data_IF_964002076881
#
_entry.id   IF_964002076881
#
_cell.length_a   1.000
_cell.length_b   1.000
_cell.length_c   1.000
_cell.angle_alpha   90.00
_cell.angle_beta   90.00
_cell.angle_gamma   90.00
#
_symmetry.space_group_name_H-M   'P 1'
#
loop_
_entity.id
_entity.type
_entity.pdbx_description
1 polymer ?
#
# COMPACT_ATOMS: atom_id res chain seq x y z
N UNK A 1 -23.66 6.86 16.49
CA UNK A 1 -22.87 5.93 16.41
C UNK A 1 -21.24 7.11 16.67
N UNK A 2 -20.65 6.93 17.50
CA UNK A 2 -19.36 8.13 17.60
C UNK A 2 -18.12 7.35 16.67
N UNK A 3 -17.56 8.18 16.08
CA UNK A 3 -16.17 7.43 15.26
C UNK A 3 -15.15 7.55 16.41
N UNK A 4 -14.03 6.90 16.40
CA UNK A 4 -12.95 6.75 17.42
C UNK A 4 -11.71 7.93 17.24
N UNK A 5 -11.47 9.20 17.18
CA UNK A 5 -10.51 10.04 17.03
C UNK A 5 -9.18 9.78 17.96
N UNK A 6 -9.63 8.42 18.96
CA UNK A 6 -8.30 8.31 20.06
C UNK A 6 -8.36 6.46 20.99
N UNK A 7 -7.40 5.82 20.54
CA UNK A 7 -7.47 4.95 21.42
C UNK A 7 -7.96 4.17 22.67
N UNK A 8 -8.13 5.66 23.70
CA UNK A 8 -8.51 5.53 24.75
C UNK A 8 -9.20 7.15 24.95
N UNK A 9 -10.18 6.71 25.72
CA UNK A 9 -11.05 7.88 26.55
C UNK A 9 -10.59 9.11 26.86
N UNK A 10 -9.54 8.52 27.82
CA UNK A 10 -9.24 9.50 29.05
C UNK A 10 -7.28 9.39 28.61
N UNK A 11 -6.70 10.96 29.15
CA UNK A 11 -5.26 10.85 28.77
C UNK A 11 -4.48 10.25 29.86
N UNK A 12 -4.76 9.89 30.77
CA UNK A 12 -4.11 8.83 31.75
C UNK A 12 -4.18 7.26 31.32
N UNK A 13 -4.97 7.03 30.59
CA UNK A 13 -5.09 5.44 29.71
C UNK A 13 -4.17 5.65 28.86
N UNK A 14 -4.01 6.75 27.63
CA UNK A 14 -2.58 6.83 27.16
C UNK A 14 -1.28 6.70 27.31
N UNK A 15 -1.29 8.20 28.49
CA UNK A 15 0.12 8.29 29.14
C UNK A 15 0.40 6.42 29.99
N UNK A 16 -0.40 5.65 30.40
CA UNK A 16 -0.01 4.36 30.70
C UNK A 16 0.13 3.24 29.72
N UNK A 17 -0.49 3.66 28.37
CA UNK A 17 -0.27 2.73 26.97
C UNK A 17 1.41 2.84 26.73
N UNK A 18 1.63 4.56 26.60
CA UNK A 18 3.13 4.96 26.36
C UNK A 18 4.58 4.25 27.16
N UNK A 19 3.59 4.77 28.49
CA UNK A 19 4.90 4.27 29.58
C UNK A 19 5.11 2.01 29.43
N UNK A 20 3.76 1.64 28.76
CA UNK A 20 3.76 0.41 29.11
C UNK A 20 4.96 -0.32 27.82
N UNK A 21 4.35 0.85 26.71
CA UNK A 21 5.19 0.37 25.27
C UNK A 21 6.35 0.69 25.32
N UNK A 22 6.84 1.94 26.17
CA UNK A 22 8.33 2.24 26.77
C UNK A 22 9.35 1.00 27.08
N UNK A 23 8.23 0.51 28.48
CA UNK A 23 9.08 -0.22 28.62
C UNK A 23 9.21 -2.02 27.99
N UNK A 24 8.24 -2.13 27.35
CA UNK A 24 8.38 -3.16 26.07
C UNK A 24 9.25 -3.25 25.21
N UNK A 25 9.27 -2.41 24.48
CA UNK A 25 9.97 -1.41 23.03
C UNK A 25 11.19 -2.20 23.29
N UNK A 26 11.99 -1.86 23.95
CA UNK A 26 13.56 -2.04 24.24
C UNK A 26 13.35 -4.16 23.88
N UNK A 27 12.96 -4.63 24.70
CA UNK A 27 12.61 -6.12 24.11
C UNK A 27 12.41 -6.75 23.12
N UNK A 28 11.22 -5.96 22.49
CA UNK A 28 10.81 -6.21 21.48
C UNK A 28 11.23 -5.84 20.40
N UNK A 29 12.30 -4.73 20.25
CA UNK A 29 13.11 -4.54 19.29
C UNK A 29 14.24 -5.41 19.05
N UNK A 30 14.87 -5.73 20.17
CA UNK A 30 15.84 -6.51 20.43
C UNK A 30 15.88 -7.61 19.67
N UNK A 31 14.49 -8.47 20.11
CA UNK A 31 13.94 -9.66 19.69
C UNK A 31 13.96 -9.67 17.91
N UNK A 32 13.30 -8.84 17.84
CA UNK A 32 13.26 -8.66 16.06
C UNK A 32 14.29 -8.40 15.26
N UNK A 33 15.33 -7.74 16.05
CA UNK A 33 16.54 -7.76 15.75
C UNK A 33 17.59 -9.33 15.80
N UNK A 34 17.41 -10.01 16.61
CA UNK A 34 17.70 -11.20 16.69
C UNK A 34 17.52 -12.23 15.72
N UNK A 35 16.31 -12.22 15.57
CA UNK A 35 15.40 -12.88 14.75
C UNK A 35 15.68 -12.50 13.63
N UNK A 36 15.65 -11.39 12.98
CA UNK A 36 16.23 -11.07 11.85
C UNK A 36 18.09 -11.07 11.35
N UNK A 37 18.37 -11.13 12.05
CA UNK A 37 19.61 -11.85 11.75
C UNK A 37 19.90 -12.96 11.92
N UNK A 38 18.66 -13.90 11.93
CA UNK A 38 18.43 -15.78 11.67
C UNK A 38 18.03 -15.56 10.49
N UNK A 39 17.71 -14.73 9.93
CA UNK A 39 16.52 -14.94 8.59
C UNK A 39 17.15 -14.17 7.60
N UNK A 40 17.82 -14.41 6.53
CA UNK A 40 18.81 -13.70 5.42
C UNK A 40 17.33 -13.67 4.51
N UNK A 41 17.25 -12.18 3.82
CA UNK A 41 16.83 -12.25 2.76
C UNK A 41 17.11 -12.82 1.57
N UNK A 42 16.68 -13.54 0.23
CA UNK A 42 17.21 -13.75 -0.94
C UNK A 42 17.95 -12.98 -1.53
N UNK A 43 17.48 -11.16 -1.58
CA UNK A 43 18.98 -10.45 -1.78
C UNK A 43 20.02 -10.38 -0.73
N UNK A 44 20.04 -10.27 0.40
CA UNK A 44 21.35 -10.57 1.24
C UNK A 44 21.79 -11.70 1.10
N UNK A 45 21.51 -12.85 0.57
CA UNK A 45 22.32 -14.19 0.70
C UNK A 45 23.31 -14.33 -1.08
N UNK A 46 22.25 -13.38 -1.99
CA UNK A 46 23.07 -13.41 -3.54
C UNK A 46 24.12 -12.45 -3.18
N UNK A 47 23.85 -11.24 -2.13
CA UNK A 47 25.19 -10.41 -1.80
C UNK A 47 26.01 -10.74 -1.00
N UNK A 48 26.11 -12.16 0.09
CA UNK A 48 26.71 -12.65 0.38
C UNK A 48 27.80 -13.76 -0.27
N UNK A 49 27.50 -14.09 -1.17
CA UNK A 49 27.48 -15.16 -1.86
C UNK A 49 28.33 -14.82 -3.31
N UNK A 50 28.60 -12.99 -3.55
CA UNK A 50 29.26 -12.17 -4.11
C UNK A 50 30.55 -11.59 -3.58
N UNK A 51 30.51 -11.29 -2.79
CA UNK A 51 31.29 -10.32 -1.32
C UNK A 51 31.68 -11.72 -0.28
N UNK A 52 32.53 -12.69 -0.43
CA UNK A 52 32.84 -13.38 0.77
C UNK A 52 33.62 -12.79 2.21
N UNK A 53 33.28 -11.24 2.44
CA UNK A 53 33.99 -10.62 3.31
C UNK A 53 33.41 -11.28 4.68
N UNK A 54 34.17 -11.39 5.49
CA UNK A 54 34.53 -11.92 6.42
C UNK A 54 34.04 -11.19 8.01
N UNK A 55 33.74 -9.57 7.66
CA UNK A 55 33.21 -8.88 8.23
C UNK A 55 31.70 -8.58 8.77
N UNK A 56 30.92 -8.85 7.61
CA UNK A 56 29.18 -9.16 8.22
C UNK A 56 29.50 -10.14 8.77
N UNK A 57 29.79 -11.33 8.69
CA UNK A 57 29.44 -12.77 9.68
C UNK A 57 30.05 -12.71 10.85
N UNK A 58 31.46 -11.74 11.12
CA UNK A 58 32.04 -10.98 12.36
C UNK A 58 31.03 -10.25 13.10
N UNK A 59 30.69 -9.51 12.28
CA UNK A 59 29.60 -8.31 12.68
C UNK A 59 28.51 -9.56 13.73
N UNK A 60 28.11 -10.57 12.66
CA UNK A 60 26.52 -11.18 13.07
C UNK A 60 27.31 -12.24 14.36
N UNK A 61 28.09 -12.56 14.76
CA UNK A 61 29.28 -13.41 15.21
C UNK A 61 29.09 -12.68 16.73
N UNK A 62 29.10 -11.16 16.87
CA UNK A 62 29.67 -10.41 17.78
C UNK A 62 28.08 -9.75 18.47
N UNK A 63 27.84 -9.48 17.08
CA UNK A 63 26.34 -8.69 17.79
C UNK A 63 25.44 -9.49 18.64
N UNK A 64 25.03 -10.61 17.71
CA UNK A 64 24.08 -11.86 18.00
C UNK A 64 23.92 -11.97 19.66
N UNK A 65 25.19 -12.62 20.22
CA UNK A 65 25.54 -12.56 21.94
C UNK A 65 25.03 -11.45 22.54
N UNK A 66 25.47 -10.36 22.11
CA UNK A 66 24.78 -8.71 22.56
C UNK A 66 23.99 -8.57 22.53
N UNK A 67 22.75 -9.32 21.53
CA UNK A 67 21.20 -8.93 21.13
C UNK A 67 20.62 -9.79 22.39
N UNK A 68 21.50 -10.85 22.63
CA UNK A 68 20.66 -11.80 23.25
C UNK A 68 20.81 -11.63 24.79
N UNK A 69 22.52 -11.12 25.29
CA UNK A 69 22.65 -10.78 26.71
C UNK A 69 21.35 -9.01 26.71
N UNK A 70 21.24 -8.25 26.09
CA UNK A 70 20.08 -7.00 26.15
C UNK A 70 19.04 -7.22 26.48
N UNK A 71 18.31 -8.63 25.67
CA UNK A 71 17.10 -9.15 25.61
C UNK A 71 16.67 -9.49 26.71
N UNK A 72 17.97 -10.99 27.26
CA UNK A 72 17.53 -11.06 29.09
C UNK A 72 17.53 -10.02 29.90
N UNK A 73 17.88 -9.34 29.88
CA UNK A 73 18.29 -7.63 30.91
C UNK A 73 17.23 -7.04 30.59
N UNK A 74 16.43 -6.81 29.36
CA UNK A 74 14.80 -6.12 28.94
C UNK A 74 13.92 -7.01 29.36
N UNK A 75 13.37 -8.05 29.71
CA UNK A 75 12.80 -9.23 29.91
C UNK A 75 12.33 -8.78 31.19
N UNK A 76 12.77 -8.72 32.54
CA UNK A 76 12.01 -7.89 33.30
C UNK A 76 11.24 -6.77 33.29
N UNK A 77 11.57 -5.43 32.46
CA UNK A 77 11.00 -4.27 32.40
C UNK A 77 9.97 -4.97 31.46
N UNK A 78 10.11 -5.14 30.47
CA UNK A 78 9.14 -5.87 28.65
C UNK A 78 7.67 -6.74 30.03
N UNK A 79 8.05 -7.28 30.63
CA UNK A 79 6.86 -8.23 32.35
C UNK A 79 6.45 -7.38 32.64
N UNK A 80 6.91 -6.17 33.38
CA UNK A 80 5.76 -5.15 34.33
C UNK A 80 5.31 -4.46 33.31
N UNK A 81 6.07 -4.29 31.79
CA UNK A 81 5.09 -3.37 30.64
C UNK A 81 3.86 -4.15 30.32
N UNK A 82 4.18 -5.22 30.35
CA UNK A 82 2.93 -6.34 29.65
C UNK A 82 2.18 -6.02 30.77
N UNK A 83 2.15 -6.02 32.27
CA UNK A 83 0.73 -6.75 33.17
C UNK A 83 -0.06 -5.08 32.91
N UNK A 84 1.08 -3.83 32.90
CA UNK A 84 0.30 -2.75 32.35
C UNK A 84 -0.39 -2.80 31.33
N UNK A 85 0.04 -2.86 30.05
CA UNK A 85 -0.62 -2.90 28.95
C UNK A 85 -1.59 -4.20 28.73
N UNK A 86 -1.57 -5.37 29.41
CA UNK A 86 -2.69 -6.44 29.05
C UNK A 86 -4.06 -5.78 29.35
N UNK A 87 -4.08 -5.31 30.45
CA UNK A 87 -5.64 -4.65 30.97
C UNK A 87 -6.30 -3.45 30.39
N UNK A 88 -4.85 -2.96 29.77
CA UNK A 88 -5.53 -1.81 28.89
C UNK A 88 -6.29 -1.93 28.07
N UNK A 89 -5.90 -2.83 26.93
CA UNK A 89 -6.39 -3.57 25.43
C UNK A 89 -8.19 -3.66 26.17
N UNK A 90 -8.45 -3.92 27.01
CA UNK A 90 -10.11 -4.28 27.60
C UNK A 90 -10.59 -3.41 27.41
N UNK A 91 -10.02 -1.65 27.38
CA UNK A 91 -10.55 -0.61 27.35
C UNK A 91 -10.64 -0.11 26.09
N UNK A 92 -9.49 -0.47 25.06
CA UNK A 92 -9.10 0.23 23.91
C UNK A 92 -10.19 0.42 23.29
N UNK A 93 -10.14 1.26 22.45
CA UNK A 93 -11.16 1.55 20.78
C UNK A 93 -10.55 0.18 19.85
N UNK A 94 -11.88 0.26 19.48
CA UNK A 94 -11.62 -1.36 18.10
C UNK A 94 -10.56 -0.53 17.14
N UNK A 95 -10.58 0.12 16.75
CA UNK A 95 -10.50 1.72 15.48
C UNK A 95 -9.68 2.70 16.00
N UNK A 96 -9.19 3.29 14.97
CA UNK A 96 -8.84 4.50 15.19
C UNK A 96 -8.90 5.15 13.87
N UNK A 97 -9.53 6.15 13.75
CA UNK A 97 -10.25 7.06 12.97
C UNK A 97 -9.58 8.32 13.17
N UNK A 98 -8.95 8.83 11.63
CA UNK A 98 -8.01 10.03 11.80
C UNK A 98 -8.65 10.95 9.99
N UNK A 99 -8.40 12.11 10.75
CA UNK A 99 -9.50 13.08 9.50
C UNK A 99 -8.50 14.40 9.10
N UNK A 100 -8.79 14.45 8.16
CA UNK A 100 -7.89 15.79 7.70
C UNK A 100 -8.67 16.45 6.81
N UNK A 101 -9.10 17.59 7.01
CA UNK A 101 -10.20 18.95 6.30
C UNK A 101 -9.39 19.06 4.98
N UNK A 102 -10.04 18.90 4.02
CA UNK A 102 -9.78 19.22 2.77
C UNK A 102 -10.33 20.39 2.19
N UNK A 103 -10.05 21.72 2.20
CA UNK A 103 -10.60 23.05 1.68
C UNK A 103 -11.41 23.24 0.68
N UNK A 104 -11.22 21.95 -0.45
CA UNK A 104 -11.79 21.89 -1.48
C UNK A 104 -12.83 20.75 -1.68
N UNK A 105 -14.00 21.21 -1.28
CA UNK A 105 -15.31 20.45 -1.82
C UNK A 105 -15.27 21.03 -3.34
N UNK A 106 -14.79 20.28 -4.03
CA UNK A 106 -15.37 20.79 -5.66
C UNK A 106 -17.05 19.36 -5.72
N UNK A 107 -18.00 20.51 -5.85
CA UNK A 107 -19.60 19.67 -5.91
C UNK A 107 -19.34 18.83 -7.30
N UNK A 108 -19.68 17.82 -7.66
CA UNK A 108 -18.95 16.30 -7.86
C UNK A 108 -20.59 16.17 -9.30
N UNK A 109 -20.47 16.11 -10.42
CA UNK A 109 -21.45 15.93 -11.36
C UNK A 109 -22.16 14.95 -11.14
N UNK A 110 -23.11 14.11 -11.98
CA UNK A 110 -24.23 13.05 -11.91
C UNK A 110 -23.74 12.51 -13.02
N UNK A 111 -23.82 10.97 -12.71
CA UNK A 111 -23.54 10.10 -13.24
C UNK A 111 -22.14 9.21 -13.19
N UNK A 112 -21.74 8.84 -11.77
CA UNK A 112 -20.56 8.66 -11.05
C UNK A 112 -20.52 7.22 -11.38
N UNK A 113 -19.04 6.97 -11.82
CA UNK A 113 -18.07 5.56 -11.49
C UNK A 113 -17.46 5.81 -9.82
N UNK A 114 -17.42 4.84 -9.41
CA UNK A 114 -16.70 4.36 -7.99
C UNK A 114 -15.02 3.83 -7.96
N UNK A 115 -14.07 3.98 -7.82
CA UNK A 115 -12.69 3.41 -7.93
C UNK A 115 -12.55 2.74 -6.47
N UNK A 116 -12.63 1.28 -6.49
CA UNK A 116 -12.18 0.57 -5.49
C UNK A 116 -10.78 -0.15 -5.40
N UNK A 117 -9.98 0.25 -4.67
CA UNK A 117 -8.49 -0.51 -4.44
C UNK A 117 -8.66 -1.58 -3.41
N UNK A 118 -8.35 -2.82 -3.73
CA UNK A 118 -7.74 -3.52 -2.36
C UNK A 118 -6.08 -4.37 -2.66
N UNK A 119 -5.45 -3.74 -1.64
CA UNK A 119 -3.91 -4.61 -1.66
C UNK A 119 -3.09 -5.03 -0.34
N UNK A 120 -3.06 -6.21 -0.19
CA UNK A 120 -2.27 -6.84 1.00
C UNK A 120 -0.82 -6.29 0.49
N UNK A 121 -0.33 -5.72 1.65
CA UNK A 121 0.95 -4.59 1.84
C UNK A 121 1.99 -5.54 2.43
N UNK A 122 1.65 -6.70 3.19
CA UNK A 122 2.79 -7.39 3.88
C UNK A 122 3.55 -6.13 4.88
N UNK A 123 3.38 -5.40 5.84
CA UNK A 123 3.59 -4.85 6.66
C UNK A 123 4.02 -5.21 8.13
N UNK A 124 4.71 -6.50 8.11
CA UNK A 124 5.15 -7.21 9.18
C UNK A 124 6.03 -6.60 9.72
N UNK A 125 6.53 -6.75 11.12
CA UNK A 125 7.91 -6.69 11.54
C UNK A 125 8.38 -7.00 10.85
N UNK A 126 10.14 -6.58 11.29
CA UNK A 126 10.80 -6.59 9.91
C UNK A 126 11.44 -8.26 10.19
N UNK A 127 11.50 -8.49 11.13
CA UNK A 127 11.83 -10.36 11.37
C UNK A 127 10.84 -11.08 10.80
N UNK A 128 9.50 -10.70 10.49
CA UNK A 128 8.48 -11.63 10.29
C UNK A 128 8.34 -11.11 8.89
N UNK A 129 8.59 -10.37 7.78
CA UNK A 129 8.88 -9.85 6.83
C UNK A 129 9.82 -10.38 6.00
N UNK A 130 10.97 -10.62 6.56
CA UNK A 130 11.86 -11.70 5.95
C UNK A 130 11.46 -12.59 5.61
N UNK A 131 10.59 -13.75 6.19
CA UNK A 131 10.01 -14.72 6.03
C UNK A 131 9.44 -14.87 4.82
N UNK A 132 8.88 -13.46 4.25
CA UNK A 132 8.21 -13.05 3.28
C UNK A 132 9.02 -12.37 2.37
N UNK A 133 10.33 -12.74 2.29
CA UNK A 133 11.89 -12.15 1.21
C UNK A 133 11.69 -10.24 1.59
N UNK A 134 11.58 -9.45 2.29
CA UNK A 134 11.01 -8.37 2.48
C UNK A 134 11.68 -8.12 3.96
N UNK A 135 12.17 -6.82 3.36
CA UNK A 135 13.05 -6.00 4.65
C UNK A 135 12.59 -4.06 4.41
N UNK A 136 13.00 -3.86 5.30
CA UNK A 136 12.64 -2.05 5.87
C UNK A 136 11.41 -1.76 5.63
N UNK A 137 10.80 -2.47 6.16
CA UNK A 137 8.95 -2.51 6.80
C UNK A 137 8.82 -1.44 6.55
N UNK A 138 9.34 -0.16 7.51
CA UNK A 138 9.23 1.11 7.25
C UNK A 138 9.68 2.45 6.03
N UNK A 139 9.89 1.60 5.34
CA UNK A 139 10.72 2.29 4.30
C UNK A 139 9.64 1.47 3.11
N UNK A 140 9.61 0.32 2.79
CA UNK A 140 8.18 0.03 2.10
C UNK A 140 7.25 0.67 2.56
N UNK A 141 6.59 0.87 3.40
CA UNK A 141 5.45 1.45 4.26
C UNK A 141 5.40 3.30 3.45
N UNK A 142 6.07 3.97 3.68
CA UNK A 142 6.23 5.23 2.75
C UNK A 142 6.66 5.10 1.65
N UNK A 143 7.06 4.32 0.97
CA UNK A 143 6.67 4.01 -0.65
C UNK A 143 5.72 3.62 -1.15
N UNK A 144 5.04 2.93 -0.47
CA UNK A 144 3.70 2.04 -0.89
C UNK A 144 2.65 3.05 -1.12
N UNK A 145 2.51 4.23 0.18
CA UNK A 145 2.04 5.08 0.37
C UNK A 145 2.21 6.52 -0.43
N UNK A 146 3.90 6.39 -1.10
CA UNK A 146 3.83 7.08 -2.23
C UNK A 146 3.69 6.84 -3.46
N UNK A 147 3.51 5.71 -4.04
CA UNK A 147 3.00 5.22 -5.02
C UNK A 147 1.11 5.34 -5.33
N UNK A 148 0.50 4.52 -4.35
CA UNK A 148 -0.46 4.94 -4.31
C UNK A 148 -1.26 6.25 -4.05
N UNK A 149 -0.64 7.30 -3.68
CA UNK A 149 -1.08 8.60 -3.96
C UNK A 149 -0.76 8.72 -5.28
N UNK A 150 0.55 8.42 -5.50
CA UNK A 150 0.80 9.35 -7.29
C UNK A 150 0.21 8.28 -7.98
N UNK A 151 -0.66 7.25 -7.83
CA UNK A 151 -1.27 6.37 -8.98
C UNK A 151 -2.47 7.31 -8.81
N UNK A 152 -3.21 7.45 -7.36
CA UNK A 152 -4.45 7.77 -7.29
C UNK A 152 -4.81 9.04 -7.96
N UNK A 153 -3.85 9.73 -7.79
CA UNK A 153 -3.25 11.72 -8.21
C UNK A 153 -3.23 12.06 -9.43
N UNK A 154 -2.91 10.74 -10.48
CA UNK A 154 -2.66 11.02 -11.79
C UNK A 154 -4.05 11.72 -12.96
N UNK A 155 -3.35 12.25 -13.43
CA UNK A 155 -4.75 12.40 -14.72
C UNK A 155 -5.20 11.51 -15.44
N UNK A 156 -6.48 11.11 -15.64
CA UNK A 156 -6.74 9.87 -16.56
C UNK A 156 -6.81 10.71 -18.06
N UNK A 157 -6.06 10.44 -18.63
CA UNK A 157 -5.34 10.60 -20.26
C UNK A 157 -6.07 9.45 -20.61
N UNK A 158 -8.04 9.58 -21.08
CA UNK A 158 -8.44 9.25 -22.07
C UNK A 158 -7.96 8.82 -23.75
N UNK A 159 -7.42 7.96 -24.19
CA UNK A 159 -6.96 8.07 -26.00
C UNK A 159 -8.18 7.38 -26.36
N UNK A 160 -9.10 8.48 -27.16
CA UNK A 160 -10.17 7.87 -28.03
C UNK A 160 -9.45 6.57 -28.75
N UNK A 161 -9.98 5.70 -29.22
CA UNK A 161 -9.48 4.55 -29.91
C UNK A 161 -10.32 4.44 -31.03
N UNK A 162 -10.77 5.24 -31.49
CA UNK A 162 -11.59 4.87 -33.03
C UNK A 162 -11.12 3.98 -34.12
N UNK A 163 -12.29 2.45 -33.54
CA UNK A 163 -11.79 1.41 -34.79
C UNK A 163 -12.07 1.72 -35.88
N UNK A 164 -11.11 1.71 -36.65
CA UNK A 164 -11.70 2.49 -37.95
C UNK A 164 -12.09 0.46 -38.93
N UNK A 165 -13.50 0.07 -38.44
CA UNK A 165 -14.00 -1.00 -39.03
C UNK A 165 -15.42 -0.60 -38.72
N UNK A 166 -16.27 0.00 -39.35
CA UNK A 166 -17.46 -0.08 -39.84
C UNK A 166 -17.85 1.08 -41.27
N UNK A 167 -17.14 1.18 -42.33
CA UNK A 167 -17.82 1.89 -43.34
C UNK A 167 -18.64 1.37 -43.89
N UNK A 168 -19.83 0.96 -43.77
CA UNK A 168 -20.93 0.54 -44.70
C UNK A 168 -20.66 1.08 -45.88
N UNK A 169 -20.23 -0.10 -46.42
CA UNK A 169 -20.66 0.16 -48.35
C UNK A 169 -21.96 0.18 -48.28
N UNK A 170 -22.25 1.67 -49.07
CA UNK A 170 -23.69 2.31 -49.91
C UNK A 170 -22.65 3.02 -50.94
N UNK A 171 -23.24 2.19 -52.22
CA UNK A 171 -23.18 2.16 -53.80
C UNK A 171 -24.43 3.55 -54.06
N UNK A 172 -24.57 4.35 -54.57
CA UNK A 172 -24.75 4.62 -55.79
C UNK A 172 -24.28 6.24 -55.93
N UNK A 173 -24.68 6.56 -57.23
CA UNK A 173 -23.90 7.39 -58.09
C UNK A 173 -24.40 8.98 -58.79
N UNK A 174 -23.43 9.70 -58.76
CA UNK A 174 -23.16 10.86 -60.00
C UNK A 174 -23.96 12.01 -59.68
N UNK A 175 -23.34 13.28 -59.83
CA UNK A 175 -23.10 14.10 -60.55
C UNK A 175 -22.20 15.61 -60.69
N UNK A 176 -21.49 15.87 -61.13
CA UNK A 176 -20.85 17.42 -61.64
C UNK A 176 -20.58 18.35 -60.58
N UNK A 177 -19.08 18.66 -61.25
CA UNK A 177 -18.83 20.38 -61.01
C UNK A 177 -17.62 20.58 -60.34
N UNK A 178 -16.66 20.74 -60.93
CA UNK A 178 -15.36 21.28 -60.67
C UNK A 178 -14.99 22.07 -60.02
N UNK A 179 -14.05 21.89 -59.29
CA UNK A 179 -12.67 23.19 -59.57
C UNK A 179 -11.38 22.31 -58.49
N UNK A 180 -9.87 22.82 -59.40
CA UNK A 180 -9.18 22.64 -58.91
C UNK A 180 -8.46 23.89 -57.68
N UNK A 181 -7.54 23.37 -56.58
CA UNK A 181 -6.17 23.82 -56.86
C UNK A 181 -5.33 23.14 -55.76
N UNK A 182 -3.94 23.10 -56.26
CA UNK A 182 -3.00 22.87 -55.62
C UNK A 182 -2.39 21.77 -54.37
N UNK A 183 -1.49 20.98 -54.75
CA UNK A 183 -0.40 21.06 -55.14
C UNK A 183 0.15 19.67 -53.94
N UNK A 184 0.86 18.85 -54.48
CA UNK A 184 2.45 18.29 -54.50
C UNK A 184 2.64 17.08 -52.86
N UNK A 185 2.18 15.89 -53.79
CA UNK A 185 3.96 15.26 -53.90
C UNK A 185 5.06 15.81 -53.36
N UNK A 186 5.96 14.61 -53.09
CA UNK A 186 6.25 13.08 -52.71
C UNK A 186 7.60 13.07 -52.36
N UNK A 187 7.83 11.78 -51.16
CA UNK A 187 8.52 11.07 -51.30
C UNK A 187 10.05 10.45 -51.99
N UNK A 188 10.82 10.30 -50.58
CA UNK A 188 11.64 9.90 -51.69
C UNK A 188 13.11 9.07 -50.13
N UNK A 189 13.43 8.25 -50.02
CA UNK A 189 14.23 7.21 -49.41
C UNK A 189 15.41 7.71 -49.90
N UNK A 190 16.62 7.46 -48.91
CA UNK A 190 18.01 6.47 -49.06
C UNK A 190 18.50 6.18 -47.44
N UNK A 191 18.72 5.01 -47.09
CA UNK A 191 20.34 4.61 -47.16
C UNK A 191 21.40 5.37 -46.53
N UNK A 192 22.76 5.16 -46.38
CA UNK A 192 22.89 3.94 -45.22
C UNK A 192 24.57 4.05 -45.33
N UNK A 193 25.07 4.35 -43.66
CA UNK A 193 26.18 3.34 -43.67
C UNK A 193 27.59 4.45 -43.08
N UNK A 194 28.15 4.52 -42.57
CA UNK A 194 30.29 4.20 -42.29
C UNK A 194 30.65 5.91 -42.00
N UNK A 195 31.33 5.79 -41.23
CA UNK A 195 32.61 6.93 -41.21
C UNK A 195 33.09 7.60 -39.85
N UNK A 196 34.45 7.00 -39.26
CA UNK A 196 34.71 7.32 -38.13
C UNK A 196 35.83 8.83 -37.94
N UNK A 197 35.74 9.39 -36.71
CA UNK A 197 36.67 10.50 -36.56
C UNK A 197 36.78 11.21 -35.17
N UNK A 198 37.25 10.72 -34.34
CA UNK A 198 37.92 11.70 -32.92
C UNK A 198 37.90 12.91 -32.24
N UNK A 199 37.49 12.93 -31.27
CA UNK A 199 37.79 14.06 -30.21
C UNK A 199 36.70 15.29 -29.67
N UNK A 200 36.60 14.80 -28.75
CA UNK A 200 37.25 15.96 -27.26
C UNK A 200 35.61 16.41 -26.20
N UNK A 201 36.22 16.20 -24.91
CA UNK A 201 36.07 16.47 -23.60
C UNK A 201 34.80 17.18 -22.87
N UNK A 202 34.07 16.62 -22.12
CA UNK A 202 33.56 17.01 -21.11
C UNK A 202 32.78 18.39 -21.23
N UNK A 203 31.52 18.41 -20.90
CA UNK A 203 30.51 18.89 -19.77
C UNK A 203 28.87 18.75 -20.19
N UNK A 204 28.27 18.63 -19.13
CA UNK A 204 27.06 18.34 -18.79
C UNK A 204 25.96 18.11 -19.82
N UNK A 205 24.84 17.48 -19.33
CA UNK A 205 23.60 17.38 -19.92
C UNK A 205 23.15 16.60 -21.02
N UNK A 206 23.17 15.46 -21.04
CA UNK A 206 21.90 14.82 -21.39
C UNK A 206 22.19 12.81 -21.12
N UNK A 207 21.24 12.49 -20.62
CA UNK A 207 21.27 11.20 -20.15
C UNK A 207 19.82 10.98 -21.37
N UNK A 208 20.16 9.91 -22.68
CA UNK A 208 18.97 9.63 -23.59
C UNK A 208 17.61 8.79 -22.40
N UNK A 209 16.72 9.04 -22.45
CA UNK A 209 15.92 7.89 -22.04
C UNK A 209 15.75 6.79 -23.45
N UNK A 210 16.25 5.73 -23.34
CA UNK A 210 16.05 4.33 -24.25
C UNK A 210 15.48 3.76 -23.34
N UNK A 211 14.17 3.51 -23.02
CA UNK A 211 13.17 2.19 -22.68
C UNK A 211 12.89 1.99 -23.56
N UNK A 212 13.27 0.91 -24.48
CA UNK A 212 12.73 0.49 -25.51
C UNK A 212 11.15 -0.12 -25.02
N UNK A 213 10.11 0.20 -25.41
CA UNK A 213 8.90 -0.32 -25.02
C UNK A 213 8.48 -1.96 -25.99
N UNK A 214 9.39 -2.68 -25.17
CA UNK A 214 8.58 -3.76 -25.84
C UNK A 214 6.96 -3.91 -25.62
N UNK A 215 6.26 -3.19 -26.65
CA UNK A 215 4.44 -3.67 -27.01
C UNK A 215 4.22 -4.97 -26.49
N UNK A 216 3.88 -5.30 -25.25
CA UNK A 216 2.71 -6.96 -24.66
C UNK A 216 2.06 -6.99 -25.65
N UNK A 217 2.51 -8.21 -26.70
CA UNK A 217 1.46 -8.90 -27.26
C UNK A 217 -0.03 -8.55 -27.20
N UNK A 218 -0.64 -7.85 -28.60
CA UNK A 218 -2.09 -7.92 -28.35
C UNK A 218 -2.99 -9.46 -27.71
N UNK A 219 -3.34 -9.81 -26.83
CA UNK A 219 -4.10 -10.68 -26.60
C UNK A 219 -5.36 -10.25 -28.00
N UNK A 220 -5.98 -11.48 -28.45
CA UNK A 220 -7.23 -10.78 -29.02
C UNK A 220 -7.95 -10.65 -28.20
N UNK A 221 -9.09 -9.46 -28.61
CA UNK A 221 -10.04 -9.05 -28.03
C UNK A 221 -11.08 -10.09 -28.28
N UNK A 222 -11.36 -11.41 -26.78
CA UNK A 222 -12.45 -11.69 -27.29
C UNK A 222 -13.67 -10.81 -27.15
N UNK A 223 -15.04 -11.41 -28.01
CA UNK A 223 -15.65 -9.68 -28.15
C UNK A 223 -16.98 -10.01 -27.19
N UNK A 224 -16.87 -10.25 -25.59
CA UNK A 224 -18.01 -10.42 -24.73
C UNK A 224 -17.87 -10.35 -23.93
N UNK A 225 -17.10 -9.11 -23.73
CA UNK A 225 -16.73 -8.79 -22.34
C UNK A 225 -17.20 -7.19 -21.84
N UNK A 226 -17.83 -6.86 -21.18
CA UNK A 226 -19.12 -6.17 -20.61
C UNK A 226 -18.13 -4.66 -20.25
N UNK A 227 -17.02 -5.30 -19.18
CA UNK A 227 -15.86 -4.11 -18.51
C UNK A 227 -14.53 -4.17 -19.34
N UNK A 228 -14.05 -3.52 -19.13
CA UNK A 228 -12.72 -2.87 -19.79
C UNK A 228 -11.79 -3.79 -18.41
N UNK A 229 -10.74 -4.78 -18.91
CA UNK A 229 -10.04 -5.44 -17.70
C UNK A 229 -8.61 -4.98 -18.44
N UNK A 230 -7.71 -4.56 -17.31
CA UNK A 230 -6.55 -4.86 -17.72
C UNK A 230 -5.17 -4.88 -16.20
N UNK A 231 -3.83 -5.03 -17.03
CA UNK A 231 -3.47 -5.17 -16.21
C UNK A 231 -2.44 -4.27 -15.78
N UNK A 232 -2.50 -2.96 -15.02
CA UNK A 232 -1.38 -1.72 -15.03
C UNK A 232 -0.30 -1.53 -14.30
N UNK A 233 0.67 -1.02 -14.50
CA UNK A 233 1.19 -0.76 -13.89
C UNK A 233 1.32 0.44 -12.88
N UNK A 234 0.05 0.67 -12.79
CA UNK A 234 -0.28 1.60 -11.88
C UNK A 234 -1.76 1.55 -10.96
N UNK A 235 -1.74 2.34 -9.57
CA UNK A 235 -3.09 2.40 -9.37
C UNK A 235 -3.75 3.29 -9.84
N UNK A 236 -4.97 3.24 -9.76
CA UNK A 236 -5.90 3.78 -10.75
C UNK A 236 -6.21 4.66 -10.35
N UNK A 237 -6.43 6.05 -11.67
CA UNK A 237 -6.92 7.38 -11.26
C UNK A 237 -7.76 7.76 -10.65
N UNK A 238 -8.20 8.59 -9.71
CA UNK A 238 -9.02 9.26 -9.01
C UNK A 238 -9.88 8.09 -7.97
N UNK A 239 -9.11 7.22 -7.22
CA UNK A 239 -9.50 6.00 -6.40
C UNK A 239 -9.75 6.89 -5.43
N UNK A 240 -11.16 5.99 -5.07
CA UNK A 240 -12.36 6.58 -3.93
C UNK A 240 -12.19 5.55 -2.72
N UNK A 241 -11.77 4.47 -2.87
CA UNK A 241 -11.60 4.03 -1.57
C UNK A 241 -10.51 2.97 -1.77
N UNK A 242 -9.81 2.69 -0.87
CA UNK A 242 -8.79 2.05 -0.58
C UNK A 242 -8.58 1.22 1.04
N UNK A 243 -8.85 -0.21 0.39
CA UNK A 243 -8.32 -1.02 1.86
C UNK A 243 -7.73 -2.04 1.57
N UNK A 244 -6.42 -1.94 2.69
CA UNK A 244 -5.68 -2.67 2.87
C UNK A 244 -5.80 -3.62 3.99
N UNK A 245 -4.66 -4.88 3.48
CA UNK A 245 -4.38 -5.98 4.57
C UNK A 245 -2.83 -6.27 5.23
N UNK A 246 -2.70 -6.36 6.34
CA UNK A 246 -1.09 -6.90 6.86
C UNK A 246 -0.47 -5.35 6.75
N UNK A 247 -1.47 -4.35 6.98
CA UNK A 247 -0.83 -3.36 8.18
C UNK A 247 -0.96 -3.90 9.28
N UNK A 248 0.35 -4.19 9.88
CA UNK A 248 0.57 -4.87 10.86
C UNK A 248 1.16 -4.01 12.08
N UNK A 249 2.43 -3.40 11.57
CA UNK A 249 3.72 -2.89 12.24
C UNK A 249 3.55 -1.49 12.35
N UNK A 250 2.82 -0.75 13.82
CA UNK A 250 2.49 0.11 13.85
C UNK A 250 3.35 1.51 13.68
N UNK A 251 4.60 1.53 13.71
CA UNK A 251 5.55 2.49 13.02
C UNK A 251 5.73 2.77 11.45
N UNK A 252 4.96 1.23 10.77
CA UNK A 252 4.98 1.53 9.49
C UNK A 252 3.88 1.71 8.92
N UNK A 253 2.02 1.46 9.79
CA UNK A 253 1.21 2.41 9.40
C UNK A 253 1.36 3.80 10.06
N UNK A 254 1.83 4.12 10.82
CA UNK A 254 2.00 5.82 10.78
C UNK A 254 2.97 6.16 9.64
N UNK A 255 3.74 5.88 9.24
CA UNK A 255 4.60 5.89 8.02
C UNK A 255 3.70 6.16 7.00
N UNK A 256 3.06 5.00 6.51
CA UNK A 256 1.60 5.01 5.42
C UNK A 256 0.76 5.98 5.68
N UNK A 257 -0.46 5.92 6.83
CA UNK A 257 -0.53 6.72 6.86
C UNK A 257 -0.81 8.35 7.11
N UNK A 258 0.42 8.41 6.98
CA UNK A 258 0.84 10.14 6.51
C UNK A 258 1.23 10.60 4.89
N UNK A 259 1.38 9.05 4.22
CA UNK A 259 1.08 9.76 2.66
C UNK A 259 0.06 9.39 2.15
N UNK A 260 -0.88 8.83 3.14
CA UNK A 260 -2.44 8.25 1.87
C UNK A 260 -3.30 9.28 2.66
N UNK A 261 -3.35 10.46 4.13
CA UNK A 261 -3.58 11.77 4.11
C UNK A 261 -3.44 12.64 3.30
N UNK A 262 -2.51 12.93 2.14
CA UNK A 262 -2.46 13.52 1.13
C UNK A 262 -3.43 13.81 0.26
N UNK A 263 -4.18 12.65 0.05
CA UNK A 263 -5.17 12.16 -1.14
C UNK A 263 -6.36 11.35 -0.56
N UNK A 264 -5.85 10.97 0.68
CA UNK A 264 -7.74 10.39 1.05
C UNK A 264 -7.84 11.32 2.83
N UNK A 265 -8.65 12.09 2.73
CA UNK A 265 -8.69 12.85 4.17
C UNK A 265 -9.14 11.89 5.21
N UNK A 266 -10.06 10.71 4.93
CA UNK A 266 -10.46 9.76 5.79
C UNK A 266 -9.45 8.72 5.93
N UNK A 267 -9.18 8.23 6.88
CA UNK A 267 -8.60 6.95 7.59
C UNK A 267 -8.94 6.54 8.45
N UNK A 268 -9.54 5.36 8.24
CA UNK A 268 -9.37 3.90 9.69
C UNK A 268 -7.95 3.18 9.52
N UNK A 269 -7.45 3.46 10.38
CA UNK A 269 -6.17 2.44 10.66
C UNK A 269 -6.29 1.70 12.22
N UNK A 270 -5.65 1.15 12.38
CA UNK A 270 -5.24 0.36 13.91
C UNK A 270 -6.55 -0.71 14.13
N UNK A 271 -7.01 -1.25 13.35
CA UNK A 271 -8.60 -1.96 13.36
C UNK A 271 -8.47 -3.02 14.09
N UNK A 272 -8.87 -3.93 15.17
CA UNK A 272 -8.55 -5.16 15.93
C UNK A 272 -8.49 -4.84 17.14
N UNK A 273 -9.01 -6.14 17.98
CA UNK A 273 -8.40 -5.95 19.35
C UNK A 273 -7.24 -6.78 19.90
N UNK A 274 -6.77 -6.16 20.63
CA UNK A 274 -5.72 -6.91 21.36
C UNK A 274 -6.15 -7.24 22.62
N UNK A 275 -5.44 -8.41 22.64
CA UNK A 275 -5.65 -9.26 24.07
C UNK A 275 -6.66 -10.28 23.89
N UNK A 276 -7.55 -10.67 25.48
CA UNK A 276 -8.78 -11.19 25.59
C UNK A 276 -10.21 -10.20 25.97
N UNK A 277 -10.27 -10.25 24.64
CA UNK A 277 -11.72 -9.48 24.82
C UNK A 277 -12.73 -10.35 23.70
N UNK A 278 -13.86 -10.36 23.88
CA UNK A 278 -15.36 -10.96 23.01
C UNK A 278 -15.04 -12.28 22.88
N UNK A 279 -15.60 -12.92 21.52
CA UNK A 279 -15.82 -14.08 21.07
C UNK A 279 -14.23 -14.80 20.94
N UNK A 280 -13.21 -14.42 21.49
CA UNK A 280 -11.81 -15.40 21.26
C UNK A 280 -11.97 -15.94 22.33
N UNK A 281 -11.39 -17.21 22.41
CA UNK A 281 -10.50 -17.37 23.76
C UNK A 281 -8.98 -17.32 23.67
N UNK A 282 -8.10 -17.09 22.44
CA UNK A 282 -6.88 -16.59 21.98
C UNK A 282 -6.63 -15.25 22.61
N UNK A 283 -5.42 -15.03 22.84
CA UNK A 283 -4.73 -13.63 22.98
C UNK A 283 -4.66 -13.39 21.50
N UNK A 284 -4.84 -12.34 21.68
CA UNK A 284 -4.34 -11.33 20.26
C UNK A 284 -3.37 -10.55 20.51
N UNK A 285 -2.13 -10.72 19.87
CA UNK A 285 -0.83 -9.95 19.77
C UNK A 285 -0.84 -8.92 18.68
N UNK A 286 -1.16 -9.09 17.64
CA UNK A 286 -1.44 -8.42 16.68
C UNK A 286 -2.85 -7.72 16.86
N UNK A 287 -2.50 -6.49 15.78
CA UNK A 287 -4.40 -6.02 15.47
C UNK A 287 -4.76 -6.99 13.47
N UNK A 288 -5.93 -6.57 13.62
CA UNK A 288 -6.63 -6.98 12.17
C UNK A 288 -5.61 -7.32 11.12
N UNK A 289 -4.51 -6.29 10.84
CA UNK A 289 -3.98 -5.61 10.14
C UNK A 289 -4.44 -5.18 8.82
N UNK A 290 -6.12 -4.83 8.82
CA UNK A 290 -6.45 -3.86 8.07
C UNK A 290 -6.83 -2.52 8.43
N UNK A 291 -6.87 -1.37 7.32
CA UNK A 291 -6.36 -0.28 7.45
C UNK A 291 -7.59 0.39 6.07
N UNK A 292 -8.74 1.30 6.17
CA UNK A 292 -9.19 1.77 5.24
C UNK A 292 -9.22 3.33 4.95
N UNK A 293 -8.81 3.80 3.10
CA UNK A 293 -8.71 4.92 3.67
C UNK A 293 -9.98 5.51 2.30
N UNK A 294 -10.55 6.70 2.92
CA UNK A 294 -11.40 7.02 1.98
C UNK A 294 -11.41 8.82 1.28
N UNK A 295 -11.97 9.27 0.41
CA UNK A 295 -12.04 10.35 -0.29
C UNK A 295 -13.83 10.53 0.51
N UNK A 296 -14.36 10.24 0.92
CA UNK A 296 -15.71 10.20 1.78
C UNK A 296 -15.89 10.31 2.81
N UNK A 297 -16.70 10.78 3.03
CA UNK A 297 -16.84 10.77 4.83
C UNK A 297 -17.06 9.55 5.65
N UNK A 298 -16.79 9.06 6.51
CA UNK A 298 -16.68 7.45 7.17
C UNK A 298 -17.89 8.20 7.90
N UNK A 299 -19.07 7.65 8.27
CA UNK A 299 -19.70 8.02 8.97
C UNK A 299 -20.20 7.01 10.26
N UNK A 300 -19.52 5.61 9.90
CA UNK A 300 -19.70 4.63 11.46
C UNK A 300 -18.78 3.67 10.62
N UNK A 301 -18.35 2.86 11.44
CA UNK A 301 -17.28 1.69 11.54
C UNK A 301 -17.80 0.90 12.56
N UNK A 302 -17.64 -0.45 12.32
CA UNK A 302 -17.37 -1.59 12.97
C UNK A 302 -16.98 -2.68 12.48
N UNK A 303 -16.09 -3.56 13.53
CA UNK A 303 -15.12 -4.47 13.44
C UNK A 303 -15.54 -5.50 13.95
N UNK A 304 -15.68 -6.84 13.52
CA UNK A 304 -15.81 -8.13 14.35
C UNK A 304 -14.67 -9.10 13.56
N UNK A 305 -14.44 -9.58 15.31
CA UNK A 305 -12.93 -10.60 14.87
C UNK A 305 -13.82 -11.82 14.80
N UNK A 306 -12.96 -12.79 13.97
CA UNK A 306 -13.19 -14.02 13.50
C UNK A 306 -13.31 -14.97 14.83
N UNK A 307 -13.93 -15.92 15.30
CA UNK A 307 -13.70 -16.76 16.58
C UNK A 307 -12.20 -17.45 16.07
N UNK A 308 -12.06 -17.94 14.84
CA UNK A 308 -11.34 -19.50 14.51
C UNK A 308 -10.41 -18.65 14.25
N UNK A 309 -9.29 -19.38 14.82
CA UNK A 309 -8.22 -18.91 14.25
C UNK A 309 -7.07 -20.13 14.06
N UNK A 310 -6.33 -20.50 12.94
CA UNK A 310 -4.91 -21.43 13.52
C UNK A 310 -3.69 -20.97 13.74
N UNK A 311 -2.90 -22.17 13.86
CA UNK A 311 -1.83 -21.52 13.67
C UNK A 311 -0.75 -20.17 14.24
N UNK A 312 -0.23 -19.24 12.84
CA UNK A 312 0.53 -18.23 13.87
C UNK A 312 -0.58 -17.25 13.17
N UNK A 313 -1.52 -17.19 12.69
CA UNK A 313 -3.10 -16.63 12.36
C UNK A 313 -3.63 -16.46 13.48
N UNK A 314 -3.95 -17.31 14.53
CA UNK A 314 -4.43 -17.40 16.15
C UNK A 314 -3.59 -15.82 16.92
N UNK A 315 -2.48 -15.56 16.19
CA UNK A 315 -2.38 -14.26 17.20
C UNK A 315 -2.89 -12.93 16.67
N UNK A 316 -2.75 -13.02 15.32
CA UNK A 316 -3.67 -11.84 14.81
C UNK A 316 -5.25 -11.95 15.06
N UNK A 317 -5.52 -10.77 15.07
CA UNK A 317 -7.45 -9.98 15.05
C UNK A 317 -8.02 -10.42 14.19
N UNK A 318 -7.65 -11.26 13.00
CA UNK A 318 -8.34 -11.49 11.64
C UNK A 318 -10.25 -11.37 11.95
N UNK A 319 -10.27 -10.97 10.55
CA UNK A 319 -12.03 -10.16 11.03
C UNK A 319 -12.31 -9.36 9.61
N UNK A 320 -13.48 -9.21 9.77
CA UNK A 320 -14.17 -8.11 8.79
C UNK A 320 -14.50 -6.71 9.64
N UNK A 321 -14.13 -5.68 8.88
CA UNK A 321 -14.63 -4.12 8.82
C UNK A 321 -15.84 -4.00 8.52
N UNK A 322 -16.39 -3.15 8.85
CA UNK A 322 -17.88 -2.67 8.31
C UNK A 322 -17.62 -1.21 8.30
N UNK A 323 -17.99 -0.04 7.07
CA UNK A 323 -17.71 1.03 7.25
C UNK A 323 -19.11 1.35 6.07
N UNK A 324 -19.83 2.47 6.98
CA UNK A 324 -21.04 3.49 6.95
C UNK A 324 -20.10 4.86 5.98
N UNK A 325 -20.09 5.19 4.74
CA UNK A 325 -19.58 6.04 3.83
C UNK A 325 -20.67 7.21 3.35
N UNK A 326 -20.90 8.40 3.49
CA UNK A 326 -21.67 9.31 2.71
C UNK A 326 -21.16 10.07 1.73
N UNK A 327 -21.50 9.38 0.44
CA UNK A 327 -21.53 10.25 -0.95
C UNK A 327 -22.09 11.08 -1.50
N UNK A 328 -22.50 12.38 -1.56
CA UNK A 328 -23.51 13.30 -1.55
C UNK A 328 -24.80 13.11 -0.66
N UNK A 329 -25.56 12.74 -0.82
CA UNK A 329 -26.92 12.52 -0.39
C UNK A 329 -27.43 11.12 0.12
N UNK A 330 -26.16 10.02 -0.70
CA UNK A 330 -26.45 8.78 -0.46
C UNK A 330 -25.79 7.90 0.14
N UNK A 331 -25.94 6.73 1.13
CA UNK A 331 -25.23 5.97 2.18
C UNK A 331 -24.54 4.99 1.02
N UNK A 332 -23.55 4.64 1.62
CA UNK A 332 -23.01 3.35 1.00
C UNK A 332 -22.30 2.42 2.24
N UNK A 333 -22.42 0.96 2.04
CA UNK A 333 -21.65 -0.16 3.11
C UNK A 333 -20.73 -0.46 2.42
N UNK A 334 -19.53 -0.59 2.82
CA UNK A 334 -18.23 -0.88 2.61
C UNK A 334 -18.08 -2.39 3.48
N UNK A 335 -17.89 -3.46 3.04
CA UNK A 335 -17.02 -4.56 3.93
C UNK A 335 -16.30 -4.70 3.57
N UNK A 336 -15.27 -5.14 4.21
CA UNK A 336 -13.86 -5.65 4.19
C UNK A 336 -13.44 -6.44 4.73
N UNK A 337 -12.70 -7.57 4.44
CA UNK A 337 -12.35 -8.48 4.93
C UNK A 337 -10.75 -9.36 5.19
N UNK A 338 -10.16 -9.89 6.24
CA UNK A 338 -9.06 -10.18 6.08
C UNK A 338 -9.22 -11.78 7.18
N UNK A 339 -9.23 -12.88 5.99
CA UNK A 339 -9.81 -14.49 6.51
C UNK A 339 -8.54 -14.41 7.19
#
# INVERSE_FOLDING_TARGET
MVLHSAPYTSACLHFLDGLSWSLVFPCYWLLDRLLASCVATSLEKRQRAQDPCSFLSLCVLIAAPLYLLLFFASLPFALLGFIIWAPLQAVRQPYLYTYQTQNNHKQMPQGRSFCFCSANVCLLPDSLARFNNLSDTHRRAREVGKRIRNGASRPQIKIYIDSPTNTSIRSEPAAGGDSMTASRESLARYHGDSGVGISSNNTLSHVPRTSIFKRPGRKRRHGDETFDHEISAFFPANLDFLALQEVFDHGATSRLRRQLHRYFPYVLSDVGRYGWKGCCSRFKFLNSGLMLASRYPILDARYECYPNGRGEDALAAKGALFAKVRVDFTFYLLLWFHW
#
